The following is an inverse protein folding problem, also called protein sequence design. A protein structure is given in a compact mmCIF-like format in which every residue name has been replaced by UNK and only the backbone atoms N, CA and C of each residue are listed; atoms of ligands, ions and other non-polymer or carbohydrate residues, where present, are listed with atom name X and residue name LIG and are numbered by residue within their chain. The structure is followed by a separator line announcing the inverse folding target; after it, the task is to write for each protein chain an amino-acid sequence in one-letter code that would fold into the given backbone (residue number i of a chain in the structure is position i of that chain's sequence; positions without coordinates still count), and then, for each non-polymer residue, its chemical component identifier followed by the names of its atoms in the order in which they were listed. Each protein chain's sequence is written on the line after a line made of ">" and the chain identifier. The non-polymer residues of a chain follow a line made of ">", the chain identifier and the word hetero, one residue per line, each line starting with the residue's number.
data_IF_082304311844
#
_entry.id   IF_082304311844
#
_cell.length_a   1.000
_cell.length_b   1.000
_cell.length_c   1.000
_cell.angle_alpha   90.00
_cell.angle_beta   90.00
_cell.angle_gamma   90.00
#
_symmetry.space_group_name_H-M   'P 1'
#
loop_
_entity.id
_entity.type
_entity.pdbx_description
1 polymer ?
#
# COMPACT_ATOMS: atom_id res chain seq x y z
N UNK A 1 10.17 26.53 -8.15
CA UNK A 1 9.47 25.41 -7.20
C UNK A 1 9.95 25.97 -5.91
N UNK A 2 9.84 25.88 -4.47
CA UNK A 2 10.09 26.31 -3.55
C UNK A 2 11.38 25.28 -3.00
N UNK A 3 12.31 26.23 -2.31
CA UNK A 3 13.39 25.32 -1.93
C UNK A 3 13.13 24.70 -0.58
N UNK A 4 12.70 24.93 -0.38
CA UNK A 4 11.69 24.13 1.43
C UNK A 4 11.21 22.41 0.36
N UNK A 5 11.77 21.29 1.47
CA UNK A 5 11.07 20.42 1.48
C UNK A 5 10.93 19.67 2.78
N UNK A 6 9.07 19.16 2.91
CA UNK A 6 9.18 18.53 3.88
C UNK A 6 9.58 17.16 4.61
N UNK A 7 10.08 16.83 5.68
CA UNK A 7 10.52 15.35 5.45
C UNK A 7 9.63 15.04 6.85
N UNK A 8 8.47 14.14 6.64
CA UNK A 8 7.15 13.76 6.77
C UNK A 8 8.11 12.20 7.93
N UNK A 9 7.95 12.18 9.23
CA UNK A 9 8.44 11.67 9.58
C UNK A 9 7.92 10.22 10.76
N UNK A 10 7.91 9.41 10.45
CA UNK A 10 7.47 8.69 11.94
C UNK A 10 8.63 7.98 12.43
N UNK A 11 8.79 8.50 13.85
CA UNK A 11 10.27 8.06 14.50
C UNK A 11 10.45 6.60 15.08
N UNK A 12 8.92 6.12 15.43
CA UNK A 12 8.40 5.07 16.10
C UNK A 12 8.92 3.67 14.26
N UNK A 13 8.78 4.17 13.62
CA UNK A 13 8.89 3.41 12.31
C UNK A 13 10.27 1.84 12.78
N UNK A 14 9.79 1.21 12.08
CA UNK A 14 10.49 -0.30 12.38
C UNK A 14 11.62 -0.16 13.33
N UNK A 15 10.83 -0.24 14.66
CA UNK A 15 11.13 -0.40 16.08
C UNK A 15 12.31 0.64 16.34
N UNK A 16 11.93 2.17 16.01
CA UNK A 16 12.56 3.07 16.25
C UNK A 16 13.85 3.86 15.28
N UNK A 17 14.02 2.88 14.36
CA UNK A 17 14.48 3.00 12.91
C UNK A 17 13.81 4.39 11.95
N UNK A 18 12.71 4.65 12.21
CA UNK A 18 12.33 5.93 11.42
C UNK A 18 13.30 7.15 12.10
N UNK A 19 13.70 7.44 13.19
CA UNK A 19 13.59 8.61 13.63
C UNK A 19 15.90 9.00 12.83
N UNK A 20 16.49 7.27 13.36
CA UNK A 20 17.63 7.33 12.74
C UNK A 20 17.86 7.03 10.75
N UNK A 21 16.49 7.15 10.38
CA UNK A 21 16.45 7.45 8.74
C UNK A 21 16.51 8.29 8.25
N UNK A 22 15.95 9.26 9.15
CA UNK A 22 15.41 10.77 9.11
C UNK A 22 16.85 11.56 8.88
N UNK A 23 17.84 10.95 9.41
CA UNK A 23 19.23 12.40 9.54
C UNK A 23 19.92 12.16 7.94
N UNK A 24 20.06 10.37 7.68
CA UNK A 24 20.77 10.26 6.39
C UNK A 24 19.74 11.02 5.07
N UNK A 25 18.65 10.90 5.18
CA UNK A 25 17.51 11.86 3.94
C UNK A 25 18.04 12.88 4.04
N UNK A 26 17.65 13.68 5.04
CA UNK A 26 17.94 15.16 5.14
C UNK A 26 19.30 15.70 4.91
N UNK A 27 20.09 14.88 5.39
CA UNK A 27 21.77 15.30 4.57
C UNK A 27 21.97 14.99 3.24
N UNK A 28 21.16 14.13 2.61
CA UNK A 28 21.43 14.02 1.26
C UNK A 28 20.66 15.58 0.64
N UNK A 29 19.33 15.68 1.03
CA UNK A 29 18.39 17.08 0.40
C UNK A 29 18.89 18.44 1.13
N UNK A 30 19.71 18.43 2.10
CA UNK A 30 20.75 19.58 2.32
C UNK A 30 21.49 19.80 1.13
N UNK A 31 22.53 18.36 0.90
CA UNK A 31 23.88 18.37 0.35
C UNK A 31 23.91 18.57 -1.42
N UNK A 32 22.31 18.18 -1.77
CA UNK A 32 21.96 18.90 -2.80
C UNK A 32 21.45 20.34 -2.81
N UNK A 33 21.02 21.10 -1.95
CA UNK A 33 20.87 22.81 -1.55
C UNK A 33 19.54 23.01 -1.41
N UNK A 34 18.67 21.63 -0.76
CA UNK A 34 17.40 22.06 -0.20
C UNK A 34 17.51 22.77 1.18
N UNK A 35 16.23 23.56 1.32
CA UNK A 35 16.44 23.41 3.12
C UNK A 35 15.19 22.61 3.33
N UNK A 36 15.78 21.77 4.24
CA UNK A 36 14.35 20.54 5.32
C UNK A 36 14.09 21.11 6.39
N UNK A 37 12.70 20.82 6.38
CA UNK A 37 11.73 20.98 7.50
C UNK A 37 11.36 19.67 7.77
N UNK A 38 11.41 19.26 9.02
CA UNK A 38 10.91 17.59 9.67
C UNK A 38 9.52 17.77 10.69
N UNK A 39 8.36 17.32 9.92
CA UNK A 39 7.34 17.40 10.23
C UNK A 39 7.13 15.98 10.90
N UNK A 40 6.55 15.82 12.42
CA UNK A 40 6.37 14.43 13.30
C UNK A 40 4.76 14.89 13.73
N UNK A 41 4.03 13.92 14.07
CA UNK A 41 2.90 14.11 14.34
C UNK A 41 2.75 13.25 15.66
N UNK A 42 2.02 13.64 16.95
CA UNK A 42 2.00 13.24 18.24
C UNK A 42 0.71 11.34 18.17
N UNK A 43 0.25 11.50 16.97
CA UNK A 43 -0.89 10.37 16.68
C UNK A 43 -0.97 10.68 14.59
N UNK A 44 -1.80 9.20 14.57
CA UNK A 44 -1.86 9.20 13.34
C UNK A 44 -3.08 10.75 12.77
N UNK A 45 -3.82 11.17 13.06
CA UNK A 45 -4.45 12.25 12.86
C UNK A 45 -3.96 13.82 13.03
N UNK A 46 -3.38 13.73 13.54
CA UNK A 46 -2.10 14.87 13.97
C UNK A 46 -1.21 15.25 12.80
N UNK A 47 -0.49 13.33 12.64
CA UNK A 47 0.60 13.52 11.35
C UNK A 47 0.09 13.65 10.45
N UNK A 48 -1.39 13.24 9.79
CA UNK A 48 -1.58 13.61 8.94
C UNK A 48 -2.24 15.06 8.09
N UNK A 49 -3.12 15.80 9.64
CA UNK A 49 -3.53 17.13 9.75
C UNK A 49 -2.21 17.91 8.93
N UNK A 50 -0.83 17.61 9.60
CA UNK A 50 0.87 18.57 9.68
C UNK A 50 1.13 18.26 8.02
N UNK A 51 0.63 17.17 7.53
CA UNK A 51 1.50 16.72 6.73
C UNK A 51 0.43 17.62 4.95
N UNK A 52 -0.95 17.48 5.55
CA UNK A 52 -1.57 18.39 4.77
C UNK A 52 -1.39 19.89 4.90
N UNK A 53 -0.97 20.14 6.07
CA UNK A 53 -0.66 21.78 6.19
C UNK A 53 0.55 22.23 5.24
N UNK A 54 1.76 20.76 5.46
CA UNK A 54 3.02 21.54 4.99
C UNK A 54 2.21 21.56 3.02
N UNK A 55 1.76 20.45 2.54
CA UNK A 55 1.39 20.46 0.97
C UNK A 55 0.56 21.65 0.99
N UNK A 56 -0.55 22.17 1.67
CA UNK A 56 -1.37 23.29 1.57
C UNK A 56 -0.43 24.54 1.43
N UNK A 57 0.50 24.23 2.26
CA UNK A 57 2.06 25.61 2.13
C UNK A 57 2.70 25.70 1.08
N UNK A 58 2.35 24.78 0.32
CA UNK A 58 3.44 24.64 -0.77
C UNK A 58 4.65 24.33 -0.94
N UNK A 59 5.04 23.43 0.06
CA UNK A 59 6.09 22.27 0.08
C UNK A 59 6.78 22.02 -1.01
N UNK A 60 8.27 22.33 -1.50
CA UNK A 60 8.56 21.55 -2.84
C UNK A 60 8.70 19.63 -3.34
N UNK A 61 8.20 19.03 -1.94
CA UNK A 61 8.15 17.59 -2.13
C UNK A 61 7.47 17.29 -0.49
N UNK A 62 6.71 16.53 -0.23
CA UNK A 62 6.71 15.63 1.11
C UNK A 62 7.39 13.89 0.85
N UNK A 63 8.51 13.86 1.92
CA UNK A 63 9.12 12.97 1.68
C UNK A 63 9.24 12.13 3.03
N UNK A 64 8.26 11.33 2.61
CA UNK A 64 8.03 10.33 3.57
C UNK A 64 9.11 9.31 4.43
N UNK A 65 9.39 9.83 5.45
CA UNK A 65 10.15 8.41 6.28
C UNK A 65 9.64 7.68 7.37
N UNK A 66 9.43 6.36 7.02
CA UNK A 66 8.57 5.39 7.56
C UNK A 66 8.43 3.89 6.74
N UNK A 67 7.64 3.72 7.15
CA UNK A 67 7.02 1.97 7.12
C UNK A 67 5.28 2.22 6.19
N UNK A 68 4.91 1.47 5.84
CA UNK A 68 3.27 1.15 5.24
C UNK A 68 2.17 1.98 5.54
N UNK A 69 2.50 2.05 7.23
CA UNK A 69 1.44 3.23 7.35
C UNK A 69 1.33 4.49 7.87
N UNK A 70 2.62 4.89 7.82
CA UNK A 70 3.18 6.33 7.04
C UNK A 70 3.01 6.80 5.81
N UNK A 71 2.84 5.73 4.78
CA UNK A 71 3.06 5.60 3.61
C UNK A 71 1.76 6.14 3.39
N UNK A 72 0.61 5.34 3.99
CA UNK A 72 -0.73 5.20 3.90
C UNK A 72 -1.42 6.94 4.15
N UNK A 73 -0.55 7.38 5.08
CA UNK A 73 -1.00 8.82 5.93
C UNK A 73 -0.29 10.17 4.62
N UNK A 74 0.89 9.81 3.79
CA UNK A 74 1.34 10.24 3.10
C UNK A 74 0.54 10.57 1.63
N UNK A 75 0.05 9.72 1.32
CA UNK A 75 -0.75 9.01 0.31
C UNK A 75 -1.84 10.29 0.61
N UNK A 76 -2.46 10.14 1.72
CA UNK A 76 -3.78 11.25 2.18
C UNK A 76 -3.25 12.64 2.04
N UNK A 77 -2.31 13.13 1.98
CA UNK A 77 -2.01 14.52 1.82
C UNK A 77 -1.78 14.53 0.77
N UNK A 78 -0.94 13.89 -0.11
CA UNK A 78 -0.69 14.56 -1.47
C UNK A 78 -1.20 13.80 -2.72
N UNK A 79 -2.46 13.03 -2.65
CA UNK A 79 -3.27 12.05 -3.67
C UNK A 79 -4.18 13.50 -4.35
N UNK A 80 -3.84 13.58 -5.83
CA UNK A 80 -4.54 14.69 -6.52
C UNK A 80 -4.09 16.26 -6.06
N UNK A 81 -2.98 16.31 -6.06
CA UNK A 81 -2.05 17.32 -5.37
C UNK A 81 -0.54 17.19 -6.30
N UNK A 82 0.08 18.77 -6.72
CA UNK A 82 1.00 18.54 -7.92
C UNK A 82 2.05 18.39 -6.17
N UNK A 83 2.37 18.05 -5.53
CA UNK A 83 3.05 17.96 -4.37
C UNK A 83 3.93 16.68 -4.64
N UNK A 84 5.12 16.34 -5.24
CA UNK A 84 5.76 15.39 -5.09
C UNK A 84 5.89 14.41 -4.09
N UNK A 85 6.13 13.20 -4.07
CA UNK A 85 6.05 12.05 -2.95
C UNK A 85 7.67 11.50 -2.71
N UNK A 86 8.20 11.81 -1.96
CA UNK A 86 8.97 10.92 -2.25
C UNK A 86 9.37 10.14 -0.67
N UNK A 87 10.11 8.69 -0.97
CA UNK A 87 9.85 7.71 -0.47
C UNK A 87 11.47 6.74 0.61
N UNK A 88 10.98 7.03 1.79
CA UNK A 88 12.28 6.42 2.50
C UNK A 88 11.58 5.22 2.99
N UNK A 89 11.79 4.31 2.55
CA UNK A 89 11.00 3.21 2.77
C UNK A 89 12.13 2.39 3.96
N UNK A 90 11.50 2.21 5.45
CA UNK A 90 12.41 2.14 6.20
C UNK A 90 11.54 0.72 7.70
N UNK A 91 10.67 0.83 6.83
CA UNK A 91 8.80 -0.42 7.47
C UNK A 91 9.60 -1.82 7.41
N UNK A 92 8.67 -2.56 7.44
CA UNK A 92 8.71 -4.05 7.82
C UNK A 92 8.34 -4.73 6.54
N UNK A 93 7.35 -4.04 5.96
CA UNK A 93 6.54 -4.66 4.72
C UNK A 93 7.28 -3.46 3.02
N UNK A 94 6.89 -2.47 3.70
CA UNK A 94 7.31 -1.19 2.23
C UNK A 94 6.54 -1.85 1.07
N UNK A 95 5.71 -2.24 0.81
CA UNK A 95 4.76 -2.84 -0.18
C UNK A 95 4.86 -1.75 -1.18
N UNK A 96 4.37 -0.25 -1.30
CA UNK A 96 4.03 -0.12 -1.94
C UNK A 96 5.74 0.70 -2.78
N UNK A 97 6.86 1.15 -1.85
CA UNK A 97 8.46 1.43 -2.56
C UNK A 97 8.70 0.09 -3.27
N UNK A 98 7.99 -1.18 -2.75
CA UNK A 98 8.21 -2.66 -3.42
C UNK A 98 7.85 -2.48 -4.72
N UNK A 99 6.94 -1.99 -5.00
CA UNK A 99 6.00 -1.74 -6.35
C UNK A 99 6.82 -1.20 -6.89
N UNK A 100 7.53 0.15 -6.67
CA UNK A 100 7.97 0.83 -7.56
C UNK A 100 9.42 0.72 -7.82
N UNK A 101 9.84 -0.01 -7.32
CA UNK A 101 11.55 -0.12 -7.38
C UNK A 101 12.42 0.82 -6.69
N UNK A 102 11.63 1.51 -5.81
CA UNK A 102 12.43 2.33 -4.88
C UNK A 102 13.54 1.74 -4.05
N UNK A 103 14.36 2.14 -3.43
CA UNK A 103 15.48 1.75 -2.54
C UNK A 103 14.64 1.40 -1.20
N UNK A 104 14.86 0.08 -0.51
CA UNK A 104 14.56 -0.08 0.62
C UNK A 104 15.32 -0.21 1.78
N UNK A 105 15.15 -0.13 3.14
CA UNK A 105 15.70 0.09 4.34
C UNK A 105 16.91 0.65 3.94
N UNK A 106 17.34 1.55 2.91
CA UNK A 106 18.65 2.33 2.46
C UNK A 106 18.24 3.77 2.61
N UNK A 107 18.08 4.86 3.59
CA UNK A 107 17.80 5.95 3.65
C UNK A 107 18.87 6.80 2.76
N UNK A 108 19.80 6.70 2.80
CA UNK A 108 20.56 6.92 2.36
C UNK A 108 20.71 7.46 0.88
N UNK A 109 20.50 6.08 0.06
CA UNK A 109 20.17 5.84 -1.07
C UNK A 109 18.93 6.70 -0.99
N UNK A 110 17.70 6.39 -0.79
CA UNK A 110 16.80 6.94 -1.06
C UNK A 110 16.68 8.59 -0.86
N UNK A 111 17.00 9.30 0.05
CA UNK A 111 17.97 10.55 -0.23
C UNK A 111 18.57 10.95 -1.07
N UNK A 112 18.86 10.88 -1.63
CA UNK A 112 20.02 10.47 -2.59
C UNK A 112 19.21 10.34 -4.18
N UNK A 113 18.34 9.74 -4.18
CA UNK A 113 17.62 9.53 -5.62
C UNK A 113 16.33 10.67 -5.36
N UNK A 114 15.79 11.12 -4.13
CA UNK A 114 14.51 12.17 -3.90
C UNK A 114 15.11 13.39 -4.37
N UNK A 115 16.66 13.58 -4.06
CA UNK A 115 17.69 14.86 -4.22
C UNK A 115 17.76 14.93 -5.54
N UNK A 116 18.27 13.85 -6.26
CA UNK A 116 18.18 13.72 -8.05
C UNK A 116 17.30 14.30 -8.54
N UNK A 117 16.13 13.76 -8.12
CA UNK A 117 14.71 13.54 -9.02
C UNK A 117 14.12 14.93 -9.08
N UNK A 118 14.40 15.68 -7.45
CA UNK A 118 13.85 16.95 -7.17
C UNK A 118 14.90 18.12 -8.51
N UNK A 119 16.29 17.46 -8.26
CA UNK A 119 16.98 18.78 -9.80
C UNK A 119 16.95 18.42 -10.93
N UNK A 120 16.52 17.25 -11.12
CA UNK A 120 16.12 16.90 -12.36
C UNK A 120 14.83 16.79 -13.02
N UNK A 121 13.69 17.07 -12.20
CA UNK A 121 12.70 16.69 -12.60
C UNK A 121 11.98 15.55 -12.51
N UNK A 122 12.70 14.34 -12.37
CA UNK A 122 12.35 13.08 -12.02
C UNK A 122 11.12 12.70 -11.20
N UNK A 123 10.18 12.35 -11.87
CA UNK A 123 9.34 11.31 -11.26
C UNK A 123 8.13 10.61 -12.12
N UNK A 124 7.65 9.71 -11.23
CA UNK A 124 6.49 8.42 -12.24
C UNK A 124 5.52 9.47 -11.44
N UNK A 125 4.33 9.58 -12.25
CA UNK A 125 2.95 9.27 -12.03
C UNK A 125 2.37 7.80 -11.94
N UNK A 126 1.74 7.84 -10.71
CA UNK A 126 1.25 7.14 -10.10
C UNK A 126 0.04 6.95 -10.21
N UNK A 127 -0.51 5.49 -10.59
CA UNK A 127 -2.27 5.41 -10.26
C UNK A 127 -2.54 5.33 -8.83
N UNK A 128 -3.93 5.65 -7.95
CA UNK A 128 -4.00 5.10 -6.97
C UNK A 128 -5.17 4.76 -6.82
N UNK A 129 -5.75 3.38 -5.90
CA UNK A 129 -7.13 3.36 -5.75
C UNK A 129 -7.67 4.41 -4.50
N UNK A 130 -9.04 4.35 -5.00
CA UNK A 130 -10.29 5.27 -4.44
C UNK A 130 -10.85 4.60 -3.69
N UNK A 131 -11.38 4.79 -2.44
CA UNK A 131 -12.54 4.38 -2.10
C UNK A 131 -13.61 5.03 -1.21
N UNK A 132 -14.84 6.22 -1.55
CA UNK A 132 -14.84 7.16 -0.87
C UNK A 132 -13.77 8.24 -1.09
N UNK A 133 -13.54 8.71 0.10
CA UNK A 133 -12.25 9.57 0.32
C UNK A 133 -11.18 9.01 0.30
N UNK A 134 -10.57 7.84 0.76
CA UNK A 134 -9.88 7.05 1.34
C UNK A 134 -9.11 6.48 0.08
N UNK A 135 -7.35 6.92 0.05
CA UNK A 135 -6.87 7.10 -0.83
C UNK A 135 -5.78 5.31 -0.24
N UNK A 136 -5.76 4.40 -1.40
CA UNK A 136 -4.85 3.04 -0.77
C UNK A 136 -3.21 3.12 -2.28
N UNK A 137 -2.09 2.99 -2.49
CA UNK A 137 -1.57 2.91 -3.14
C UNK A 137 -0.90 1.48 -3.59
N UNK A 138 -0.88 0.53 -2.85
CA UNK A 138 -0.43 -0.94 -2.86
C UNK A 138 -2.00 -2.00 -3.36
N UNK A 139 -2.57 -2.35 -1.95
CA UNK A 139 -3.70 -3.88 -2.55
C UNK A 139 -4.75 -3.62 -1.63
N UNK A 140 -5.58 -3.47 -2.27
CA UNK A 140 -7.11 -3.60 -1.19
C UNK A 140 -7.60 -5.10 -1.11
N UNK A 141 -7.64 -5.95 -0.24
CA UNK A 141 -8.02 -7.01 0.14
C UNK A 141 -9.21 -7.25 0.79
N UNK A 142 -9.84 -8.24 0.23
CA UNK A 142 -10.90 -8.88 1.16
C UNK A 142 -10.82 -10.50 1.64
N UNK A 143 -11.83 -10.74 2.42
CA UNK A 143 -12.08 -12.24 2.63
C UNK A 143 -10.85 -13.15 3.20
N UNK A 144 -10.58 -14.34 3.08
CA UNK A 144 -8.98 -14.58 3.85
C UNK A 144 -8.35 -13.80 4.92
N UNK A 145 -8.20 -12.90 3.81
CA UNK A 145 -6.53 -12.07 4.29
C UNK A 145 -7.37 -10.52 4.87
N UNK A 146 -8.43 -10.42 5.29
CA UNK A 146 -9.30 -9.72 6.04
C UNK A 146 -8.99 -10.33 7.52
N UNK A 147 -9.67 -11.22 7.63
CA UNK A 147 -9.44 -12.21 9.14
C UNK A 147 -8.68 -12.84 8.99
N UNK A 148 -7.07 -13.35 8.42
CA UNK A 148 -5.88 -12.94 9.30
C UNK A 148 -5.25 -11.72 9.70
N UNK A 149 -5.64 -10.59 9.26
CA UNK A 149 -5.65 -9.50 9.96
C UNK A 149 -6.09 -8.61 10.90
N UNK A 150 -7.56 -9.71 10.92
CA UNK A 150 -8.42 -8.84 12.21
C UNK A 150 -8.01 -9.97 13.21
N UNK A 151 -7.58 -11.15 12.74
CA UNK A 151 -6.82 -11.84 13.81
C UNK A 151 -5.57 -11.82 14.37
N UNK A 152 -4.57 -11.28 13.61
CA UNK A 152 -3.52 -10.76 13.79
C UNK A 152 -3.44 -9.31 14.46
N UNK A 153 -4.22 -8.70 14.61
CA UNK A 153 -4.78 -7.17 15.09
C UNK A 153 -4.91 -7.78 16.73
N UNK A 154 -5.78 -8.82 16.95
CA UNK A 154 -6.08 -9.39 18.30
C UNK A 154 -5.32 -9.92 19.13
N UNK A 155 -3.78 -10.53 18.59
CA UNK A 155 -3.57 -11.38 19.05
C UNK A 155 -2.16 -9.99 19.67
N UNK A 156 -2.24 -9.61 21.01
CA UNK A 156 -1.82 -9.04 22.14
C UNK A 156 -0.49 -9.49 22.35
N UNK A 157 -0.20 -11.15 22.57
CA UNK A 157 1.03 -11.29 22.99
C UNK A 157 2.06 -11.81 22.52
N UNK A 158 1.83 -12.03 21.29
CA UNK A 158 2.45 -12.42 19.91
C UNK A 158 3.52 -11.87 18.98
N UNK A 159 4.65 -10.96 18.86
CA UNK A 159 5.48 -9.93 17.95
C UNK A 159 6.06 -10.69 17.16
N UNK A 160 6.45 -9.61 15.97
CA UNK A 160 6.85 -9.70 14.74
C UNK A 160 6.05 -10.76 13.81
N UNK A 161 7.05 -11.43 13.20
CA UNK A 161 6.72 -11.76 11.70
C UNK A 161 5.71 -13.42 12.05
N UNK A 162 6.04 -14.05 13.17
CA UNK A 162 5.29 -15.29 13.69
C UNK A 162 3.69 -15.29 14.22
N UNK A 163 3.41 -13.97 14.31
CA UNK A 163 2.10 -13.45 14.64
C UNK A 163 1.36 -13.82 13.22
N UNK A 164 1.44 -13.46 12.19
CA UNK A 164 0.59 -13.04 10.86
C UNK A 164 0.97 -14.89 10.87
N UNK A 165 2.09 -15.51 10.90
CA UNK A 165 2.19 -17.03 10.17
C UNK A 165 1.17 -17.95 11.27
N UNK A 166 0.96 -17.38 12.43
CA UNK A 166 -0.03 -18.06 13.41
C UNK A 166 -1.40 -17.64 12.95
N UNK A 167 -1.67 -16.46 12.78
CA UNK A 167 -2.50 -16.39 12.12
C UNK A 167 -3.21 -16.92 10.51
N UNK A 168 -2.14 -16.63 10.05
CA UNK A 168 -2.47 -17.58 8.67
C UNK A 168 -2.71 -18.80 8.93
N UNK A 169 -2.00 -19.47 9.36
CA UNK A 169 -2.57 -21.01 10.07
C UNK A 169 -3.67 -21.29 10.93
N UNK A 170 -4.58 -20.10 11.53
CA UNK A 170 -5.67 -20.68 12.56
C UNK A 170 -6.81 -20.41 11.28
N UNK A 171 -6.28 -18.83 10.64
CA UNK A 171 -7.49 -18.85 9.20
C UNK A 171 -7.60 -20.07 8.30
N UNK A 172 -6.64 -19.96 7.90
CA UNK A 172 -6.22 -21.60 7.03
C UNK A 172 -7.34 -22.89 7.44
N UNK A 173 -7.27 -23.37 9.03
CA UNK A 173 -8.02 -24.08 9.63
C UNK A 173 -9.45 -23.97 9.75
N UNK A 174 -10.55 -22.97 10.15
CA UNK A 174 -11.44 -22.25 9.89
C UNK A 174 -12.10 -21.87 8.36
N UNK A 175 -11.14 -22.05 7.42
CA UNK A 175 -11.25 -21.55 6.18
C UNK A 175 -12.79 -21.72 5.80
N UNK A 176 -13.59 -21.22 5.26
CA UNK A 176 -14.89 -21.35 4.18
C UNK A 176 -14.58 -20.46 3.05
N UNK A 177 -15.44 -20.82 2.14
CA UNK A 177 -15.71 -19.71 1.38
C UNK A 177 -16.66 -18.89 1.24
N UNK A 178 -16.48 -17.65 1.28
CA UNK A 178 -17.68 -16.10 1.21
C UNK A 178 -18.41 -16.05 -0.21
N UNK A 179 -19.66 -16.09 0.02
CA UNK A 179 -20.56 -15.06 -1.39
C UNK A 179 -20.73 -13.76 -1.46
N UNK A 180 -19.66 -13.77 -2.36
CA UNK A 180 -19.59 -12.24 -3.13
C UNK A 180 -20.35 -11.86 -4.31
N UNK A 181 -20.60 -10.48 -4.42
CA UNK A 181 -21.67 -9.83 -5.30
C UNK A 181 -20.40 -9.16 -5.63
N UNK A 182 -19.85 -8.71 -7.26
CA UNK A 182 -18.88 -8.06 -7.44
C UNK A 182 -19.74 -7.38 -8.59
N UNK A 183 -19.53 -6.56 -9.21
CA UNK A 183 -19.63 -5.68 -10.58
C UNK A 183 -18.33 -5.13 -10.74
N UNK A 184 -17.95 -5.19 -12.13
CA UNK A 184 -16.81 -4.84 -12.88
C UNK A 184 -17.07 -3.96 -13.65
N UNK A 185 -16.20 -2.49 -13.87
CA UNK A 185 -16.79 -1.18 -14.39
C UNK A 185 -18.08 -1.12 -14.73
N UNK A 186 -18.78 -1.12 -13.72
CA UNK A 186 -20.45 -1.12 -14.16
C UNK A 186 -21.00 -1.90 -14.86
N UNK A 187 -20.45 -3.18 -15.18
CA UNK A 187 -20.85 -3.82 -15.97
C UNK A 187 -22.34 -4.75 -15.20
N UNK A 188 -22.46 -6.44 -15.53
CA UNK A 188 -23.67 -6.80 -14.58
C UNK A 188 -22.94 -7.44 -13.26
N UNK A 189 -23.97 -7.22 -12.57
CA UNK A 189 -23.56 -8.29 -11.26
C UNK A 189 -23.22 -9.40 -10.86
N UNK A 190 -22.33 -10.42 -10.68
CA UNK A 190 -21.70 -11.81 -10.65
C UNK A 190 -22.14 -11.80 -9.27
N UNK A 191 -22.33 -13.20 -8.78
CA UNK A 191 -22.28 -13.71 -7.36
C UNK A 191 -21.34 -14.78 -8.11
N UNK A 192 -20.42 -14.93 -7.02
CA UNK A 192 -19.04 -15.72 -7.08
C UNK A 192 -19.21 -16.24 -5.53
N UNK A 193 -18.60 -17.86 -5.32
CA UNK A 193 -18.20 -18.10 -4.28
C UNK A 193 -16.57 -17.68 -4.06
N UNK A 194 -15.88 -17.09 -3.17
CA UNK A 194 -14.34 -16.69 -2.92
C UNK A 194 -14.04 -16.74 -1.69
N UNK A 195 -12.02 -17.24 -2.02
CA UNK A 195 -11.51 -17.49 -0.53
C UNK A 195 -11.45 -15.94 -0.50
N UNK A 196 -10.66 -15.30 -1.72
CA UNK A 196 -10.09 -14.00 -1.19
C UNK A 196 -10.41 -13.28 -2.75
N UNK A 197 -10.49 -11.74 -2.47
CA UNK A 197 -10.57 -11.07 -3.52
C UNK A 197 -9.41 -10.03 -3.04
N UNK A 198 -8.30 -9.54 -3.85
CA UNK A 198 -7.36 -8.86 -3.79
C UNK A 198 -7.65 -8.14 -5.10
N UNK A 199 -7.33 -6.37 -4.85
CA UNK A 199 -7.67 -5.43 -6.15
C UNK A 199 -6.24 -4.44 -6.15
N UNK A 200 -5.31 -4.85 -6.66
CA UNK A 200 -3.93 -4.68 -6.56
C UNK A 200 -4.35 -3.30 -7.88
N UNK A 201 -3.73 -1.98 -7.40
CA UNK A 201 -2.85 -0.75 -7.62
C UNK A 201 -1.71 -1.19 -7.86
N UNK A 202 -0.92 -1.83 -6.97
CA UNK A 202 0.35 -2.25 -7.21
C UNK A 202 0.41 -4.28 -7.00
N UNK A 203 1.05 -4.57 -6.76
CA UNK A 203 2.10 -5.73 -7.00
C UNK A 203 2.35 -6.56 -5.78
N UNK A 204 2.15 -5.89 -4.41
CA UNK A 204 2.57 -6.24 -3.53
C UNK A 204 1.64 -6.04 -2.26
N UNK A 205 1.34 -6.93 -1.37
CA UNK A 205 1.10 -6.70 -0.18
C UNK A 205 1.62 -7.45 1.02
N UNK A 206 1.51 -7.01 2.09
CA UNK A 206 1.81 -8.05 3.61
C UNK A 206 3.48 -8.14 3.84
N UNK A 207 4.01 -7.38 3.35
CA UNK A 207 5.60 -7.36 3.49
C UNK A 207 5.97 -8.08 1.92
N UNK A 208 5.63 -8.58 1.18
CA UNK A 208 5.85 -8.94 -0.47
C UNK A 208 5.68 -10.22 -0.75
N UNK A 209 4.07 -10.14 -0.03
CA UNK A 209 4.11 -11.45 -0.97
C UNK A 209 2.75 -10.79 -2.25
N UNK A 210 3.07 -11.22 -3.61
CA UNK A 210 2.88 -10.73 -4.86
C UNK A 210 1.40 -11.28 -5.39
N UNK A 211 0.52 -10.99 -4.82
CA UNK A 211 -0.87 -11.10 -4.91
C UNK A 211 -1.85 -11.26 -6.43
N UNK A 212 -1.20 -9.82 -6.40
CA UNK A 212 -1.24 -9.30 -8.12
C UNK A 212 -0.17 -9.17 -9.18
N UNK A 213 0.07 -9.72 -8.93
CA UNK A 213 1.54 -10.23 -9.27
C UNK A 213 2.18 -9.36 -10.52
N UNK A 214 1.31 -9.33 -11.43
CA UNK A 214 1.48 -8.53 -13.29
C UNK A 214 0.77 -6.93 -13.15
N UNK A 215 0.17 -6.45 -11.75
CA UNK A 215 -0.04 -4.98 -11.82
C UNK A 215 0.99 -3.66 -12.18
N UNK A 216 0.33 -2.81 -12.99
CA UNK A 216 0.95 -1.75 -13.31
C UNK A 216 0.85 -0.11 -12.40
N UNK A 217 1.36 0.35 -12.06
CA UNK A 217 0.74 1.47 -11.39
C UNK A 217 0.47 2.71 -12.11
N UNK A 218 0.65 2.38 -13.41
CA UNK A 218 0.01 3.96 -13.76
C UNK A 218 -0.19 3.45 -15.64
N UNK A 219 -1.10 2.48 -15.61
CA UNK A 219 -1.97 2.05 -16.93
C UNK A 219 -3.92 2.33 -16.51
N UNK A 220 -3.61 3.09 -15.06
CA UNK A 220 -5.36 3.84 -14.98
C UNK A 220 -6.14 2.22 -14.65
N UNK A 221 -5.60 0.83 -14.34
CA UNK A 221 -6.48 -0.09 -14.21
C UNK A 221 -5.83 -0.51 -12.60
N UNK A 222 -6.58 -1.24 -11.90
CA UNK A 222 -6.61 -2.24 -11.48
C UNK A 222 -6.40 -3.77 -11.67
N UNK A 223 -5.62 -4.67 -11.11
CA UNK A 223 -5.47 -6.27 -11.43
C UNK A 223 -6.14 -7.00 -10.49
N UNK A 224 -7.98 -7.50 -10.57
CA UNK A 224 -8.25 -7.63 -9.50
C UNK A 224 -7.96 -9.20 -9.49
N UNK A 225 -7.31 -9.96 -8.59
CA UNK A 225 -7.12 -11.37 -8.60
C UNK A 225 -8.39 -12.24 -7.46
N UNK A 226 -9.16 -12.95 -7.91
CA UNK A 226 -10.08 -13.62 -7.27
C UNK A 226 -9.52 -15.13 -7.12
N UNK A 227 -9.57 -15.17 -5.66
CA UNK A 227 -9.26 -16.58 -5.53
C UNK A 227 -10.37 -17.51 -5.17
N UNK A 228 -10.90 -18.51 -5.84
CA UNK A 228 -12.07 -19.09 -5.94
C UNK A 228 -12.62 -19.89 -4.89
N UNK A 229 -13.49 -20.68 -4.87
CA UNK A 229 -13.82 -22.01 -4.04
C UNK A 229 -12.47 -22.84 -4.27
N UNK A 230 -11.72 -23.12 -3.41
CA UNK A 230 -10.87 -24.27 -2.62
C UNK A 230 -10.94 -24.86 -1.78
N UNK A 231 -10.03 -26.00 -2.04
CA UNK A 231 -9.78 -27.16 -0.58
C UNK A 231 -9.19 -26.39 0.20
N UNK A 232 -8.58 -26.41 1.67
CA UNK A 232 -7.37 -26.22 2.24
C UNK A 232 -5.99 -26.74 2.26
N UNK A 233 -6.51 -28.11 1.24
CA UNK A 233 -5.24 -28.64 0.88
C UNK A 233 -4.69 -27.68 -0.61
N UNK A 234 -5.45 -27.17 -1.30
CA UNK A 234 -5.22 -26.43 -2.26
C UNK A 234 -4.85 -24.85 -1.56
N UNK A 235 -5.07 -24.32 -0.97
CA UNK A 235 -5.11 -23.18 -0.22
C UNK A 235 -3.27 -23.41 -0.17
N UNK A 236 -2.71 -24.04 1.19
CA UNK A 236 -2.06 -24.70 1.47
C UNK A 236 -0.41 -24.81 0.33
N UNK A 237 -0.77 -25.43 -1.02
CA UNK A 237 0.38 -25.32 -1.42
C UNK A 237 0.08 -24.35 -2.53
N UNK A 238 -0.76 -23.40 -2.57
CA UNK A 238 -1.16 -22.29 -3.58
C UNK A 238 -0.21 -21.22 -3.00
N UNK A 239 -0.49 -20.82 -1.46
CA UNK A 239 -0.23 -19.85 -0.31
C UNK A 239 1.32 -19.70 -0.71
N UNK A 240 2.51 -20.27 -0.90
CA UNK A 240 3.85 -20.24 -0.97
C UNK A 240 4.52 -19.59 -2.11
N UNK A 241 3.11 -20.02 -3.29
CA UNK A 241 3.78 -19.57 -4.49
C UNK A 241 3.17 -18.26 -4.77
N UNK A 242 2.17 -17.26 -4.02
CA UNK A 242 2.13 -15.74 -3.64
C UNK A 242 3.30 -15.41 -3.51
N UNK A 243 4.27 -15.51 -3.05
CA UNK A 243 5.66 -14.88 -2.83
C UNK A 243 6.67 -15.06 -3.92
N UNK A 244 6.42 -15.50 -5.01
CA UNK A 244 6.65 -15.73 -6.62
C UNK A 244 6.10 -14.98 -7.47
N UNK A 245 4.83 -14.88 -7.14
CA UNK A 245 3.85 -14.94 -8.16
C UNK A 245 3.36 -15.47 -8.94
N UNK A 246 3.63 -16.83 -8.78
CA UNK A 246 3.09 -17.51 -10.04
C UNK A 246 1.68 -18.81 -9.26
N UNK A 247 1.04 -17.76 -8.70
CA UNK A 247 -0.32 -18.54 -8.14
C UNK A 247 -1.15 -18.39 -9.24
N UNK A 248 -0.82 -17.08 -9.94
CA UNK A 248 -1.87 -16.55 -10.79
C UNK A 248 -2.15 -18.14 -11.75
N UNK A 249 -1.08 -18.26 -12.09
CA UNK A 249 -1.58 -19.75 -13.28
C UNK A 249 -2.80 -20.75 -12.93
N UNK A 250 -3.22 -20.61 -11.67
CA UNK A 250 -3.56 -21.92 -10.32
C UNK A 250 -5.03 -21.95 -11.29
N UNK A 251 -5.78 -23.16 -11.52
CA UNK A 251 -7.33 -23.09 -11.98
C UNK A 251 -8.42 -22.47 -11.15
N UNK A 252 -7.81 -22.32 -9.76
CA UNK A 252 -8.67 -21.66 -8.83
C UNK A 252 -8.35 -19.91 -8.33
N UNK A 253 -7.65 -19.95 -9.71
CA UNK A 253 -7.56 -18.08 -9.28
C UNK A 253 -7.56 -17.51 -10.98
N UNK A 254 -8.07 -16.05 -10.63
CA UNK A 254 -8.76 -15.73 -12.31
C UNK A 254 -8.47 -14.07 -11.65
N UNK A 255 -7.94 -13.32 -13.04
CA UNK A 255 -7.31 -11.77 -12.81
C UNK A 255 -7.95 -11.02 -13.51
N UNK A 256 -8.92 -10.30 -13.50
CA UNK A 256 -9.79 -9.07 -14.18
C UNK A 256 -8.80 -7.75 -14.07
N UNK A 257 -8.56 -7.27 -15.53
CA UNK A 257 -8.22 -6.01 -15.24
C UNK A 257 -9.13 -4.95 -15.88
N UNK A 258 -9.52 -4.13 -14.57
CA UNK A 258 -10.78 -3.23 -14.59
C UNK A 258 -10.28 -1.67 -13.89
N UNK A 259 -11.18 -0.83 -14.50
CA UNK A 259 -10.80 0.60 -13.64
C UNK A 259 -11.68 1.07 -12.31
N UNK A 260 -12.61 -0.02 -12.16
CA UNK A 260 -13.31 0.23 -10.95
C UNK A 260 -14.09 -1.30 -10.80
N UNK A 261 -14.50 -1.24 -9.53
CA UNK A 261 -14.86 -2.52 -8.71
C UNK A 261 -15.67 -2.48 -7.44
N UNK A 262 -17.18 -2.57 -7.51
CA UNK A 262 -18.01 -3.11 -6.42
C UNK A 262 -17.58 -4.49 -5.97
N UNK A 263 -17.85 -4.50 -4.56
CA UNK A 263 -17.64 -5.47 -4.03
C UNK A 263 -18.49 -5.67 -2.81
N UNK A 264 -19.84 -6.34 -3.06
CA UNK A 264 -20.37 -7.10 -1.66
C UNK A 264 -20.22 -8.29 -1.06
N UNK A 265 -20.25 -8.02 0.24
CA UNK A 265 -20.29 -9.90 1.06
C UNK A 265 -20.53 -9.62 2.98
N UNK A 266 -21.63 -10.20 3.18
CA UNK A 266 -22.07 -9.93 4.56
C UNK A 266 -20.57 -10.28 5.23
N UNK A 267 -20.84 -9.22 6.78
CA UNK A 267 -20.00 -9.51 7.19
C UNK A 267 -18.44 -9.45 7.22
N UNK A 268 -17.99 -8.96 5.94
CA UNK A 268 -16.75 -9.00 5.48
C UNK A 268 -16.16 -7.08 5.73
N UNK A 269 -14.86 -7.42 6.29
CA UNK A 269 -14.38 -6.32 5.76
C UNK A 269 -13.23 -5.89 5.40
N UNK A 270 -13.02 -4.72 4.46
CA UNK A 270 -11.95 -4.51 3.25
C UNK A 270 -10.50 -4.23 4.46
N UNK A 271 -9.44 -4.38 3.57
CA UNK A 271 -8.42 -3.78 4.22
C UNK A 271 -7.38 -2.75 2.82
N UNK A 272 -7.10 -1.99 3.06
CA UNK A 272 -5.96 -1.47 2.08
C UNK A 272 -4.68 -1.00 2.73
N UNK A 273 -3.49 -1.60 2.07
CA UNK A 273 -2.19 -0.81 2.82
C UNK A 273 -1.90 -1.41 4.02
N UNK A 274 -2.30 -2.54 4.58
CA UNK A 274 -2.64 -2.81 6.37
C UNK A 274 -3.37 -2.05 6.45
N UNK A 275 -4.45 -1.19 6.56
CA UNK A 275 -5.35 -0.12 7.20
C UNK A 275 -6.88 -1.22 7.49
N UNK A 276 -7.52 -1.13 7.95
CA UNK A 276 -9.00 -1.16 7.36
C UNK A 276 -9.84 -0.35 6.95
N UNK A 277 -10.01 -0.47 5.70
CA UNK A 277 -11.56 0.32 5.29
C UNK A 277 -12.75 0.74 5.29
N UNK A 278 -13.09 -0.66 6.29
CA UNK A 278 -14.74 -0.69 6.57
C UNK A 278 -15.34 -2.26 6.37
N UNK A 279 -16.90 -2.32 6.48
CA UNK A 279 -16.95 -3.38 6.26
C UNK A 279 -17.88 -2.89 4.91
N UNK A 280 -17.67 -4.24 4.15
CA UNK A 280 -18.23 -4.02 2.71
C UNK A 280 -19.95 -3.55 2.79
N UNK A 281 -20.63 -3.18 1.52
CA UNK A 281 -20.48 -3.05 0.20
C UNK A 281 -19.39 -1.76 0.12
N UNK A 282 -18.70 -2.13 -0.55
CA UNK A 282 -17.87 -0.96 -1.28
C UNK A 282 -17.29 -0.50 -3.07
N UNK A 283 -16.94 0.41 -2.95
CA UNK A 283 -16.64 0.69 -4.51
C UNK A 283 -15.04 1.30 -4.53
N UNK A 284 -14.48 0.52 -5.08
CA UNK A 284 -12.72 0.42 -5.63
C UNK A 284 -12.52 1.20 -6.55
N UNK A 285 -12.23 2.69 -7.15
CA UNK A 285 -12.20 2.97 -8.32
C UNK A 285 -10.40 3.38 -8.62
N UNK A 286 -9.61 2.97 -9.53
CA UNK A 286 -8.86 2.83 -10.15
C UNK A 286 -8.57 5.03 -10.23
N UNK A 287 -7.30 5.70 -9.79
CA UNK A 287 -7.41 7.20 -10.46
C UNK A 287 -6.13 7.34 -11.22
N UNK A 288 -6.39 7.32 -12.00
CA UNK A 288 -4.78 7.31 -13.08
C UNK A 288 -4.12 8.59 -12.73
N UNK A 289 -2.84 8.34 -12.43
CA UNK A 289 -1.77 9.63 -12.01
C UNK A 289 -2.10 10.21 -10.97
N UNK A 290 -2.23 9.98 -9.68
CA UNK A 290 -3.58 10.55 -8.68
C UNK A 290 -2.32 11.28 -7.77
N UNK A 291 -1.02 10.51 -8.12
CA UNK A 291 0.44 10.81 -7.03
C UNK A 291 1.64 10.68 -8.21
N UNK A 292 2.08 12.19 -8.02
CA UNK A 292 3.71 12.18 -8.29
C UNK A 292 4.78 11.72 -7.54
N UNK A 293 5.21 10.20 -7.96
CA UNK A 293 6.42 10.06 -7.10
C UNK A 293 7.95 10.33 -7.44
N UNK A 294 9.00 10.50 -7.05
CA UNK A 294 10.28 10.92 -7.31
C UNK A 294 10.69 9.42 -7.12
N UNK A 295 11.43 9.64 -8.41
CA UNK A 295 11.91 8.08 -8.89
C UNK A 295 13.32 9.13 -10.06
N UNK A 296 13.83 7.82 -10.33
CA UNK A 296 15.22 8.20 -11.37
C UNK A 296 14.22 8.21 -12.73
N UNK A 297 14.41 8.98 -13.86
CA UNK A 297 13.99 8.70 -15.25
C UNK A 297 14.47 7.48 -15.84
#
# INVERSE_FOLDING_TARGET
>A
MTSEITLFVNPTAGRGRGAHAAQPAASALRGAGFSVRTVLGEDADDALRRAREAVAAGTGALIAVGGDGLMSLALQAVAGTATPLGVVAVGTGNDFARALGLPIRDPAAAGRLAARALKEGGHRDVDLGRVGDRWFGSVLASGFDSRVNDRGNRMRFVGGRFKYDLAILAELAAFEPIPYRIRLDGGEVREIEATLIAVGNGTTYGGGMRICADAEMDDGLFDVTVVGECTRTTLLKVFPKVYRGTHLGHPAVTVHRVSSIELAAAGVTAYADGEPLGALPLTATCVPGAVRVLTER
#
